data_IF_098266843200
#
_entry.id   IF_098266843200
#
_cell.length_a   1.000
_cell.length_b   1.000
_cell.length_c   1.000
_cell.angle_alpha   90.00
_cell.angle_beta   90.00
_cell.angle_gamma   90.00
#
_symmetry.space_group_name_H-M   'P 1'
#
loop_
_entity.id
_entity.type
_entity.pdbx_description
1 polymer ?
#
# COMPACT_ATOMS: atom_id res chain seq x y z
N UNK A 1 -25.69 -15.26 -9.05
CA UNK A 1 -26.37 -14.15 -9.02
C UNK A 1 -26.33 -12.91 -9.06
N UNK A 2 -26.81 -11.45 -9.93
CA UNK A 2 -26.84 -10.17 -9.84
C UNK A 2 -26.93 -9.54 -8.85
N UNK A 3 -27.99 -10.12 -8.26
CA UNK A 3 -29.13 -9.44 -7.10
C UNK A 3 -27.90 -9.60 -5.39
N UNK A 4 -27.16 -10.62 -5.46
CA UNK A 4 -25.80 -11.00 -4.12
C UNK A 4 -24.10 -10.58 -4.39
N UNK A 5 -24.07 -10.01 -5.32
CA UNK A 5 -23.05 -9.45 -5.24
C UNK A 5 -22.35 -8.60 -4.44
N UNK A 6 -23.38 -8.01 -3.97
CA UNK A 6 -22.45 -6.87 -2.99
C UNK A 6 -22.73 -7.39 -1.69
N UNK A 7 -23.32 -8.57 -1.23
CA UNK A 7 -23.35 -9.36 0.27
C UNK A 7 -21.82 -9.91 0.01
N UNK A 8 -21.91 -10.91 -1.00
CA UNK A 8 -20.45 -11.56 -1.49
C UNK A 8 -19.10 -10.50 -1.25
N UNK A 9 -18.95 -9.46 -1.63
CA UNK A 9 -18.16 -8.88 -1.65
C UNK A 9 -17.94 -8.39 -0.19
N UNK A 10 -19.13 -8.03 0.86
CA UNK A 10 -18.80 -7.28 1.81
C UNK A 10 -18.16 -8.65 2.80
N UNK A 11 -19.02 -9.61 2.53
CA UNK A 11 -18.31 -10.62 3.33
C UNK A 11 -16.78 -11.49 3.21
N UNK A 12 -16.32 -11.09 2.11
CA UNK A 12 -15.24 -11.70 1.54
C UNK A 12 -14.06 -10.25 2.06
N UNK A 13 -14.78 -8.96 2.12
CA UNK A 13 -13.95 -8.28 2.43
C UNK A 13 -13.17 -8.43 3.97
N UNK A 14 -14.62 -8.62 5.10
CA UNK A 14 -15.09 -9.23 6.13
C UNK A 14 -13.57 -9.74 6.93
N UNK A 15 -14.11 -11.10 5.74
CA UNK A 15 -13.37 -12.20 6.04
C UNK A 15 -11.61 -11.57 5.66
N UNK A 16 -10.84 -11.06 4.59
CA UNK A 16 -10.00 -10.44 4.75
C UNK A 16 -9.32 -9.81 5.19
N UNK A 17 -10.41 -8.87 6.04
CA UNK A 17 -9.96 -7.79 7.36
C UNK A 17 -9.64 -8.53 8.34
N UNK A 18 -10.38 -9.83 8.92
CA UNK A 18 -10.14 -10.36 10.06
C UNK A 18 -8.58 -11.18 9.86
N UNK A 19 -8.52 -11.66 8.59
CA UNK A 19 -7.12 -12.54 8.56
C UNK A 19 -6.37 -11.33 8.98
N UNK A 20 -6.14 -10.14 7.53
CA UNK A 20 -5.10 -9.37 7.75
C UNK A 20 -4.68 -9.04 9.42
N UNK A 21 -5.13 -8.88 10.30
CA UNK A 21 -5.30 -8.20 11.85
C UNK A 21 -4.75 -9.65 12.19
N UNK A 22 -5.52 -10.68 12.40
CA UNK A 22 -4.77 -11.94 12.84
C UNK A 22 -3.05 -12.70 12.95
N UNK A 23 -3.20 -12.24 10.84
CA UNK A 23 -1.71 -12.80 10.49
C UNK A 23 -0.71 -12.42 10.93
N UNK A 24 -0.35 -11.13 11.58
CA UNK A 24 0.89 -10.83 12.01
C UNK A 24 1.11 -11.09 13.45
N UNK A 25 -0.04 -11.09 14.03
CA UNK A 25 -0.30 -11.46 15.55
C UNK A 25 0.40 -13.45 15.36
N UNK A 26 -0.22 -13.54 14.86
CA UNK A 26 -0.14 -15.49 14.41
C UNK A 26 1.31 -15.47 14.17
N UNK A 27 2.07 -14.61 13.16
CA UNK A 27 3.12 -14.73 12.48
C UNK A 27 4.10 -14.26 13.30
N UNK A 28 4.34 -13.04 14.35
CA UNK A 28 5.18 -13.25 15.04
C UNK A 28 5.18 -13.95 16.34
N UNK A 29 4.47 -14.74 16.86
CA UNK A 29 4.11 -15.75 18.04
C UNK A 29 4.95 -16.61 17.46
N UNK A 30 4.25 -17.54 16.28
CA UNK A 30 5.35 -18.66 15.41
C UNK A 30 6.50 -18.37 15.31
N UNK A 31 7.04 -17.08 15.03
CA UNK A 31 8.54 -16.48 14.45
C UNK A 31 9.29 -16.83 16.49
N UNK A 32 8.57 -16.16 17.22
CA UNK A 32 9.23 -16.44 18.76
C UNK A 32 9.61 -17.63 18.97
N UNK A 33 8.47 -18.30 18.51
CA UNK A 33 8.70 -19.60 19.21
C UNK A 33 9.35 -21.08 18.72
N UNK A 34 9.27 -21.13 17.10
CA UNK A 34 9.94 -21.55 15.88
C UNK A 34 10.77 -21.00 15.30
N UNK A 35 11.24 -20.08 15.08
CA UNK A 35 11.75 -19.47 14.27
C UNK A 35 11.49 -18.72 12.89
N UNK A 36 11.90 -18.00 12.61
CA UNK A 36 11.59 -17.52 11.25
C UNK A 36 11.34 -18.46 9.80
N UNK A 37 12.37 -19.85 9.36
CA UNK A 37 12.01 -20.76 8.85
C UNK A 37 10.59 -21.70 9.01
N UNK A 38 10.17 -21.36 9.50
CA UNK A 38 9.19 -22.33 9.72
C UNK A 38 7.59 -21.65 9.13
N UNK A 39 8.12 -20.09 9.64
CA UNK A 39 6.69 -18.94 9.16
C UNK A 39 6.76 -19.16 7.52
N UNK A 40 8.20 -19.14 7.32
CA UNK A 40 8.41 -19.03 5.54
C UNK A 40 8.07 -19.93 4.39
N UNK A 41 8.11 -21.87 5.48
CA UNK A 41 7.54 -22.62 4.83
C UNK A 41 6.37 -22.38 4.95
N UNK A 42 5.44 -22.34 5.88
CA UNK A 42 3.94 -22.26 6.21
C UNK A 42 3.44 -21.23 5.19
N UNK A 43 4.22 -19.59 4.90
CA UNK A 43 3.73 -18.92 4.62
C UNK A 43 4.16 -19.50 2.71
N UNK A 44 5.27 -20.40 2.00
CA UNK A 44 5.33 -20.58 1.04
C UNK A 44 4.01 -21.68 0.72
N UNK A 45 3.54 -23.05 1.38
CA UNK A 45 2.65 -23.92 1.54
C UNK A 45 1.42 -23.00 0.93
N UNK A 46 1.06 -21.76 1.62
CA UNK A 46 -0.24 -21.00 1.78
C UNK A 46 -0.24 -20.71 0.36
N UNK A 47 1.06 -20.26 0.05
CA UNK A 47 1.13 -19.43 -1.22
C UNK A 47 0.94 -20.41 -2.53
N UNK A 48 1.50 -21.31 -2.91
CA UNK A 48 1.52 -22.53 -3.61
C UNK A 48 -0.11 -22.94 -3.46
N UNK A 49 -0.57 -23.02 -2.49
CA UNK A 49 -2.24 -23.61 -2.11
C UNK A 49 -3.17 -22.63 -3.05
N UNK A 50 -2.98 -20.96 -2.77
CA UNK A 50 -4.07 -20.03 -3.00
C UNK A 50 -3.86 -19.93 -5.05
N UNK A 51 -2.61 -20.62 -5.10
CA UNK A 51 -2.37 -20.60 -7.16
C UNK A 51 -4.03 -21.95 -7.12
N UNK A 52 -4.37 -22.89 -6.66
CA UNK A 52 -4.78 -23.57 -7.13
C UNK A 52 -6.63 -22.88 -7.57
N UNK A 53 -7.42 -22.14 -7.09
CA UNK A 53 -8.43 -21.26 -7.70
C UNK A 53 -8.08 -20.90 -8.83
N UNK A 54 -6.95 -20.23 -9.65
CA UNK A 54 -6.73 -19.64 -10.64
C UNK A 54 -6.53 -20.31 -11.74
N UNK A 55 -6.36 -22.22 -11.41
CA UNK A 55 -6.69 -23.01 -12.45
C UNK A 55 -7.76 -22.92 -12.69
N UNK A 56 -8.74 -22.76 -12.14
CA UNK A 56 -10.60 -22.85 -12.53
C UNK A 56 -11.14 -21.54 -13.40
N UNK A 57 -10.28 -20.32 -13.07
CA UNK A 57 -10.60 -19.48 -14.17
C UNK A 57 -10.71 -19.22 -15.32
N UNK A 58 -12.22 -19.29 -15.67
CA UNK A 58 -12.48 -19.09 -17.23
C UNK A 58 -11.46 -18.23 -17.90
N UNK A 59 -11.34 -18.57 -19.51
CA UNK A 59 -10.44 -18.14 -19.93
C UNK A 59 -11.09 -16.93 -20.57
N UNK A 60 -10.44 -15.67 -20.30
CA UNK A 60 -11.17 -14.22 -21.02
C UNK A 60 -10.33 -14.13 -22.38
N UNK A 61 -10.81 -13.79 -23.16
CA UNK A 61 -10.13 -13.52 -24.78
C UNK A 61 -9.97 -11.60 -24.67
N UNK A 62 -9.81 -11.26 -23.26
CA UNK A 62 -9.38 -9.68 -23.54
C UNK A 62 -8.22 -9.82 -24.29
N UNK A 63 -8.02 -8.74 -25.31
CA UNK A 63 -6.72 -8.24 -25.70
C UNK A 63 -6.43 -7.17 -25.82
N UNK A 64 -5.27 -6.45 -25.34
CA UNK A 64 -4.77 -5.48 -25.21
C UNK A 64 -4.70 -4.84 -26.52
N UNK A 65 -4.53 -3.85 -26.59
CA UNK A 65 -4.97 -2.67 -27.69
C UNK A 65 -3.67 -2.64 -27.77
N UNK A 66 -2.61 -2.03 -27.21
CA UNK A 66 -1.49 -1.77 -27.09
C UNK A 66 -0.71 -2.39 -27.48
N UNK A 67 0.86 -2.80 -28.70
CA UNK A 67 2.13 -3.36 -28.26
C UNK A 67 3.14 -2.84 -27.59
N UNK A 68 3.66 -3.88 -27.00
CA UNK A 68 5.35 -3.53 -25.84
C UNK A 68 5.32 -2.29 -26.36
N UNK A 69 5.57 -1.71 -27.64
CA UNK A 69 6.44 -0.99 -27.99
C UNK A 69 5.61 0.54 -27.93
N UNK A 70 3.89 0.38 -27.91
CA UNK A 70 3.18 1.25 -27.97
C UNK A 70 3.19 1.99 -25.91
N UNK A 71 3.13 0.89 -25.70
CA UNK A 71 3.09 1.05 -23.81
C UNK A 71 4.22 1.73 -23.73
N UNK A 72 5.54 0.81 -23.50
CA UNK A 72 6.49 2.17 -23.67
C UNK A 72 6.45 3.63 -24.01
N UNK A 73 6.41 3.47 -25.45
CA UNK A 73 5.55 5.23 -26.13
C UNK A 73 4.85 5.87 -25.00
N UNK A 74 3.71 5.38 -24.70
CA UNK A 74 2.92 5.95 -23.81
C UNK A 74 2.87 6.39 -22.04
N UNK A 75 4.08 5.58 -22.13
CA UNK A 75 4.32 5.55 -20.55
C UNK A 75 5.49 6.88 -20.87
N UNK A 76 6.40 6.79 -21.89
CA UNK A 76 7.18 7.88 -21.45
C UNK A 76 6.60 9.54 -22.22
N UNK A 77 5.21 9.65 -22.65
CA UNK A 77 4.67 10.44 -23.70
C UNK A 77 4.03 11.51 -22.35
N UNK A 78 4.47 12.78 -22.72
CA UNK A 78 4.51 14.40 -21.99
C UNK A 78 3.27 14.30 -21.52
N UNK A 79 2.45 13.81 -22.14
CA UNK A 79 0.53 13.93 -21.79
C UNK A 79 0.48 12.73 -19.70
N UNK A 80 1.32 11.67 -20.39
CA UNK A 80 1.39 10.96 -18.76
C UNK A 80 2.30 10.83 -17.99
N UNK A 81 3.13 11.98 -18.42
CA UNK A 81 4.17 12.57 -17.30
C UNK A 81 3.53 12.29 -15.70
N UNK A 82 2.44 13.38 -15.52
CA UNK A 82 1.85 13.84 -14.61
C UNK A 82 1.87 12.75 -13.46
N UNK A 83 0.58 11.52 -14.44
CA UNK A 83 0.41 10.11 -13.46
C UNK A 83 1.38 9.59 -13.53
N UNK A 84 2.12 8.86 -14.67
CA UNK A 84 3.68 8.55 -14.40
C UNK A 84 4.06 8.97 -13.14
N UNK A 85 4.41 9.90 -12.77
CA UNK A 85 5.11 10.75 -11.56
C UNK A 85 4.19 10.32 -10.13
N UNK A 86 3.24 10.79 -9.94
CA UNK A 86 2.55 10.73 -9.21
C UNK A 86 2.44 9.03 -8.09
N UNK A 87 2.11 8.09 -9.80
CA UNK A 87 2.46 6.60 -9.43
C UNK A 87 3.79 5.86 -8.91
N UNK A 88 4.44 6.26 -9.59
CA UNK A 88 6.17 6.24 -9.08
C UNK A 88 6.03 6.26 -7.77
N UNK A 89 5.64 7.97 -7.30
CA UNK A 89 5.86 8.28 -6.01
C UNK A 89 4.83 7.47 -4.99
N UNK A 90 3.95 7.10 -5.19
CA UNK A 90 3.09 5.97 -4.96
C UNK A 90 3.99 4.56 -4.45
N UNK A 91 4.55 4.41 -5.25
CA UNK A 91 5.56 2.98 -5.56
C UNK A 91 6.71 2.97 -4.60
N UNK A 92 6.82 4.30 -4.74
CA UNK A 92 8.11 4.82 -3.40
C UNK A 92 8.01 5.11 -2.27
N UNK A 93 6.92 4.98 -1.87
CA UNK A 93 6.29 5.63 -0.20
C UNK A 93 5.65 3.99 0.21
N UNK A 94 4.97 2.96 -0.91
CA UNK A 94 4.89 1.86 -0.81
C UNK A 94 6.07 0.89 -0.26
N UNK A 95 6.94 1.01 -0.57
CA UNK A 95 8.21 0.25 -0.50
C UNK A 95 8.71 0.32 0.86
N UNK A 96 9.22 2.14 1.30
CA UNK A 96 9.35 2.12 2.74
C UNK A 96 8.44 2.00 3.76
N UNK A 97 6.89 2.05 3.32
CA UNK A 97 5.53 1.50 4.51
C UNK A 97 6.05 -0.52 4.33
N UNK A 98 6.34 -0.50 3.33
CA UNK A 98 6.25 -2.36 3.30
C UNK A 98 7.59 -3.29 3.49
N UNK A 99 8.25 -2.40 3.57
CA UNK A 99 10.01 -3.11 3.80
C UNK A 99 10.73 -2.32 4.92
N UNK A 100 10.82 -0.83 4.61
CA UNK A 100 11.51 0.44 5.67
C UNK A 100 11.24 0.12 7.03
N UNK A 101 9.62 0.29 6.91
CA UNK A 101 8.98 0.32 8.17
C UNK A 101 9.09 -0.56 9.13
N UNK A 102 8.82 -1.77 8.70
CA UNK A 102 8.73 -3.15 9.43
C UNK A 102 9.72 -2.90 9.85
N UNK A 103 11.25 -2.80 9.28
CA UNK A 103 12.58 -3.18 9.45
C UNK A 103 12.96 -2.33 10.45
N UNK A 104 12.48 -1.13 10.50
CA UNK A 104 12.68 -0.31 11.82
C UNK A 104 12.27 -0.59 13.01
N UNK A 105 11.31 -1.15 13.18
CA UNK A 105 9.90 -1.71 13.94
C UNK A 105 11.20 -2.58 14.46
N UNK A 106 11.44 -3.70 13.67
CA UNK A 106 11.85 -5.08 14.16
C UNK A 106 13.69 -4.38 15.08
N UNK A 107 14.31 -3.58 14.61
CA UNK A 107 15.41 -3.29 15.09
C UNK A 107 14.91 -2.44 16.45
N UNK A 108 13.85 -1.55 16.73
CA UNK A 108 13.23 -0.60 17.38
C UNK A 108 13.07 -1.64 18.76
N UNK A 109 12.36 -2.70 18.35
CA UNK A 109 11.81 -3.75 19.44
C UNK A 109 12.74 -4.86 19.77
N UNK A 110 13.92 -4.84 19.37
CA UNK A 110 14.87 -5.46 20.01
C UNK A 110 14.96 -6.71 19.19
N UNK A 111 14.20 -6.60 18.36
CA UNK A 111 13.90 -8.58 17.63
C UNK A 111 13.10 -9.17 18.17
N UNK A 112 11.68 -8.71 18.98
CA UNK A 112 10.73 -9.14 19.15
C UNK A 112 9.80 -9.39 18.46
N UNK A 113 9.86 -10.58 17.62
CA UNK A 113 8.66 -10.43 16.82
C UNK A 113 7.20 -10.72 17.01
N UNK A 114 7.21 -11.29 18.27
CA UNK A 114 5.69 -11.32 18.87
C UNK A 114 5.38 -9.66 19.52
N UNK A 115 6.23 -9.08 19.88
CA UNK A 115 5.57 -7.71 20.31
C UNK A 115 5.27 -7.06 18.86
N UNK A 116 6.07 -6.99 17.64
CA UNK A 116 5.97 -6.74 16.93
C UNK A 116 4.17 -7.18 15.97
N UNK A 117 4.71 -8.32 16.10
CA UNK A 117 3.22 -9.03 15.66
C UNK A 117 1.90 -8.68 16.04
N UNK A 118 1.97 -8.30 17.01
CA UNK A 118 0.86 -7.79 18.64
C UNK A 118 0.71 -5.93 18.37
N UNK A 119 1.63 -5.43 18.04
CA UNK A 119 1.92 -4.08 17.52
C UNK A 119 0.71 -4.09 16.62
N UNK A 120 1.39 -4.36 15.14
CA UNK A 120 1.05 -4.13 13.94
C UNK A 120 -0.67 -5.28 14.04
N UNK A 121 -1.37 -6.11 14.53
CA UNK A 121 -2.26 -6.46 14.96
C UNK A 121 -2.97 -5.28 15.34
N UNK A 122 -2.75 -4.88 16.44
CA UNK A 122 -3.77 -3.76 17.11
C UNK A 122 -3.68 -2.77 16.40
N UNK A 123 -2.98 -2.10 15.42
CA UNK A 123 -2.71 -0.61 14.26
C UNK A 123 -4.09 -1.43 13.53
N UNK A 124 -3.73 -2.62 13.01
CA UNK A 124 -4.61 -3.01 11.79
C UNK A 124 -6.43 -3.55 12.38
N UNK A 125 -6.01 -3.91 14.13
CA UNK A 125 -7.78 -3.76 13.88
C UNK A 125 -8.27 -2.31 14.87
N UNK A 126 -7.66 -1.29 14.86
CA UNK A 126 -7.69 -0.06 14.90
C UNK A 126 -8.21 0.66 13.76
N UNK A 127 -7.40 0.72 12.72
CA UNK A 127 -7.46 0.96 11.13
C UNK A 127 -9.42 0.96 10.80
N UNK A 128 -9.18 -0.78 11.03
CA UNK A 128 -10.37 -1.58 10.49
C UNK A 128 -11.60 -0.80 11.11
N UNK A 129 -11.69 -0.41 12.61
CA UNK A 129 -12.74 0.72 13.36
C UNK A 129 -12.58 1.85 12.76
N UNK A 130 -11.25 2.25 12.67
CA UNK A 130 -11.69 4.25 12.14
C UNK A 130 -11.72 4.16 10.63
N UNK A 131 -11.54 3.02 9.73
CA UNK A 131 -12.08 3.38 8.53
C UNK A 131 -13.91 2.81 8.26
N UNK A 132 -14.24 1.87 9.35
CA UNK A 132 -16.05 2.17 9.22
C UNK A 132 -16.45 3.10 10.07
N UNK A 133 -15.64 4.09 10.67
CA UNK A 133 -16.45 5.17 11.37
C UNK A 133 -15.83 6.07 10.32
N UNK A 134 -14.83 6.59 9.82
CA UNK A 134 -14.57 7.88 8.69
C UNK A 134 -15.16 7.81 7.62
N UNK A 135 -15.51 6.34 6.92
CA UNK A 135 -15.84 6.00 5.41
C UNK A 135 -16.66 6.68 4.70
N UNK A 136 -17.98 6.65 5.89
CA UNK A 136 -19.40 7.23 5.28
C UNK A 136 -19.54 9.35 5.24
N UNK A 137 -18.31 9.65 6.12
CA UNK A 137 -18.07 10.92 6.44
C UNK A 137 -17.10 11.33 5.06
N UNK A 138 -16.34 10.50 4.58
CA UNK A 138 -15.67 10.98 2.95
C UNK A 138 -15.90 10.90 1.86
N UNK A 139 -17.51 10.53 1.95
CA UNK A 139 -18.10 10.32 0.82
C UNK A 139 -18.72 11.88 0.71
N UNK A 140 -18.91 12.78 1.78
CA UNK A 140 -19.85 14.20 1.63
C UNK A 140 -18.61 15.22 0.98
N UNK A 141 -17.00 14.50 1.00
CA UNK A 141 -16.23 15.90 0.29
C UNK A 141 -15.85 15.87 -1.11
N UNK A 142 -15.23 16.63 -1.48
CA UNK A 142 -14.95 16.91 -3.04
C UNK A 142 -13.53 16.27 -2.78
N UNK A 143 -13.19 14.87 -3.93
CA UNK A 143 -12.49 13.79 -3.42
C UNK A 143 -11.12 14.91 -4.22
N UNK A 144 -10.80 15.62 -4.65
CA UNK A 144 -9.64 16.67 -4.66
C UNK A 144 -9.05 17.27 -3.19
N UNK A 145 -9.85 17.42 -3.27
CA UNK A 145 -9.44 18.49 -1.56
C UNK A 145 -9.11 17.38 -0.85
N UNK A 146 -9.91 16.18 -0.37
CA UNK A 146 -9.81 15.01 0.01
C UNK A 146 -8.36 13.98 -0.32
N UNK A 147 -7.65 14.32 -1.26
CA UNK A 147 -6.75 13.88 -1.97
C UNK A 147 -5.55 14.68 -1.36
N UNK A 148 -5.56 16.12 -1.29
CA UNK A 148 -4.27 17.12 -0.87
C UNK A 148 -4.43 17.11 0.26
N UNK A 149 -5.71 16.95 0.89
CA UNK A 149 -5.40 16.99 2.87
C UNK A 149 -4.82 15.46 3.41
N UNK A 150 -5.34 14.83 2.24
CA UNK A 150 -4.54 13.64 2.55
C UNK A 150 -2.81 12.87 2.20
N UNK A 151 -2.69 13.61 1.08
CA UNK A 151 -1.15 13.73 1.02
C UNK A 151 -0.77 14.24 2.40
N UNK A 152 -1.26 15.87 2.77
CA UNK A 152 -0.28 16.49 3.65
C UNK A 152 -0.09 15.44 5.13
N UNK A 153 -1.47 15.33 5.51
CA UNK A 153 -1.69 14.09 6.88
C UNK A 153 -0.43 13.09 6.58
N UNK A 154 -0.82 12.38 5.34
CA UNK A 154 0.07 11.06 5.24
C UNK A 154 1.80 11.63 5.23
N UNK A 155 2.12 12.55 4.41
CA UNK A 155 3.40 13.52 4.55
C UNK A 155 4.37 13.82 5.60
N UNK A 156 2.87 14.38 6.62
CA UNK A 156 3.84 14.49 8.35
C UNK A 156 3.58 13.38 8.93
N UNK A 157 2.70 12.37 8.84
CA UNK A 157 3.04 10.82 9.21
C UNK A 157 4.11 10.34 9.45
N UNK A 158 4.72 10.65 8.05
CA UNK A 158 5.96 10.10 7.56
C UNK A 158 6.94 11.13 8.50
N UNK A 159 7.15 11.90 8.59
CA UNK A 159 7.92 13.07 9.43
C UNK A 159 7.71 12.59 10.69
N UNK A 160 6.65 12.24 11.18
CA UNK A 160 6.60 11.81 12.69
C UNK A 160 7.18 10.71 12.92
N UNK A 161 7.11 9.61 12.27
CA UNK A 161 7.39 8.28 12.49
C UNK A 161 9.28 8.40 12.51
N UNK A 162 9.86 9.73 11.77
CA UNK A 162 11.17 9.37 11.92
C UNK A 162 11.92 10.17 13.19
N UNK A 163 10.84 10.39 14.21
CA UNK A 163 10.99 10.65 15.78
C UNK A 163 10.45 9.49 16.72
N UNK A 164 10.11 8.71 16.68
CA UNK A 164 9.20 7.29 16.68
C UNK A 164 10.93 6.77 17.88
N UNK A 165 10.89 6.65 19.13
CA UNK A 165 11.79 6.05 19.69
C UNK A 165 11.22 4.75 21.11
N UNK A 166 9.77 4.45 21.37
CA UNK A 166 9.12 3.37 21.97
C UNK A 166 7.63 2.87 21.18
N UNK A 167 7.74 2.15 21.47
CA UNK A 167 6.21 0.74 21.54
C UNK A 167 5.09 1.74 21.31
N UNK A 168 5.58 2.24 22.09
CA UNK A 168 3.94 3.04 22.26
C UNK A 168 4.12 4.37 21.22
N UNK A 169 5.17 5.16 20.96
CA UNK A 169 4.86 6.17 19.81
C UNK A 169 4.52 5.56 18.45
N UNK A 170 5.53 4.32 18.10
CA UNK A 170 5.04 3.54 17.46
C UNK A 170 3.37 3.55 16.90
N UNK A 171 2.67 2.76 18.00
CA UNK A 171 1.44 2.81 17.89
C UNK A 171 0.84 4.05 17.64
N UNK A 172 1.03 5.12 17.96
CA UNK A 172 0.07 6.36 17.70
C UNK A 172 0.65 6.62 16.75
N UNK A 173 2.04 6.66 16.14
CA UNK A 173 2.15 7.24 15.03
C UNK A 173 2.00 6.16 13.67
N UNK A 174 1.35 5.20 13.91
CA UNK A 174 1.03 4.21 12.77
C UNK A 174 -0.73 4.50 12.82
N UNK A 175 -0.82 4.41 13.78
CA UNK A 175 -2.48 5.40 13.84
C UNK A 175 -3.13 6.56 13.26
N UNK A 176 -2.08 7.13 13.55
CA UNK A 176 -2.15 8.82 12.44
C UNK A 176 -1.51 8.53 11.71
N UNK A 177 -0.79 7.60 10.78
CA UNK A 177 -0.65 7.34 9.64
C UNK A 177 -1.84 6.50 9.18
N UNK A 178 -2.46 5.59 9.88
CA UNK A 178 -3.75 4.67 9.36
C UNK A 178 -4.50 5.48 8.72
N UNK A 179 -5.02 6.86 10.05
CA UNK A 179 -5.99 8.14 9.31
C UNK A 179 -5.60 8.49 7.96
N UNK A 180 -4.09 9.11 7.75
CA UNK A 180 -3.74 9.72 6.98
C UNK A 180 -3.80 9.17 5.53
N UNK A 181 -3.57 7.43 5.55
CA UNK A 181 -4.01 6.58 4.14
C UNK A 181 -5.05 6.08 4.25
N UNK A 182 -6.03 6.28 5.04
CA UNK A 182 -7.57 6.08 4.41
C UNK A 182 -8.32 7.20 3.88
N UNK A 183 -8.13 8.40 4.65
CA UNK A 183 -8.48 9.67 3.63
C UNK A 183 -7.75 9.92 2.31
N UNK A 184 -6.10 9.55 2.55
CA UNK A 184 -5.78 9.79 1.07
C UNK A 184 -6.24 8.75 0.00
N UNK A 185 -6.64 7.04 0.21
CA UNK A 185 -6.43 6.19 -0.78
C UNK A 185 -8.19 6.22 -1.06
N UNK A 186 -9.29 6.80 0.02
CA UNK A 186 -10.36 6.60 -0.05
C UNK A 186 -10.53 6.99 -1.67
N UNK A 187 -10.05 8.55 -1.67
CA UNK A 187 -9.92 9.58 -2.38
C UNK A 187 -9.78 9.32 -4.02
N UNK A 188 -8.42 8.63 -3.66
CA UNK A 188 -7.13 8.45 -4.41
C UNK A 188 -7.61 7.08 -6.05
N UNK A 189 -8.47 6.33 -4.97
CA UNK A 189 -8.69 5.21 -5.70
C UNK A 189 -9.68 5.80 -6.72
N UNK A 190 -10.40 6.20 -6.14
CA UNK A 190 -12.13 6.68 -6.71
C UNK A 190 -11.95 7.59 -7.78
N UNK A 191 -10.82 8.76 -7.66
CA UNK A 191 -10.54 9.02 -8.68
C UNK A 191 -9.66 8.69 -10.20
N UNK A 192 -8.79 7.48 -9.39
CA UNK A 192 -8.35 6.81 -10.79
C UNK A 192 -9.55 6.02 -11.15
N UNK A 193 -10.38 5.00 -10.80
CA UNK A 193 -11.27 4.49 -11.02
C UNK A 193 -12.43 5.72 -12.16
N UNK A 194 -12.90 6.95 -11.74
CA UNK A 194 -13.86 7.73 -12.72
C UNK A 194 -12.87 8.16 -13.75
N UNK A 195 -11.66 8.31 -13.58
CA UNK A 195 -10.34 8.89 -15.07
C UNK A 195 -10.41 7.65 -15.89
N UNK A 196 -10.10 6.45 -15.35
CA UNK A 196 -10.36 5.09 -16.02
C UNK A 196 -11.69 4.47 -17.15
N UNK A 197 -12.88 4.96 -15.86
CA UNK A 197 -13.93 5.24 -16.65
C UNK A 197 -14.09 6.41 -18.01
N UNK A 198 -13.53 7.07 -17.79
CA UNK A 198 -14.04 8.13 -18.97
C UNK A 198 -12.81 8.23 -19.99
N UNK A 199 -12.09 7.29 -20.19
CA UNK A 199 -10.81 6.39 -21.21
C UNK A 199 -11.73 5.27 -22.13
N UNK A 200 -12.67 4.68 -21.41
CA UNK A 200 -13.46 3.48 -22.52
C UNK A 200 -12.60 2.08 -22.66
N UNK A 201 -12.73 2.19 -23.66
CA UNK A 201 -11.84 0.53 -23.86
C UNK A 201 -10.34 1.24 -23.54
N UNK A 202 -9.96 1.41 -23.04
CA UNK A 202 -7.99 1.45 -22.92
C UNK A 202 -7.97 1.66 -20.99
N UNK A 203 -8.99 1.53 -20.39
CA UNK A 203 -9.12 0.97 -18.76
C UNK A 203 -7.61 -0.47 -18.84
N UNK A 204 -7.71 -1.22 -19.38
CA UNK A 204 -6.69 -2.12 -19.13
C UNK A 204 -5.49 -1.38 -19.50
N UNK A 205 -5.13 -0.71 -20.86
CA UNK A 205 -3.62 0.03 -21.11
C UNK A 205 -2.82 0.80 -19.85
N UNK A 206 -4.36 1.83 -19.28
CA UNK A 206 -3.92 2.30 -18.09
C UNK A 206 -3.44 2.12 -16.96
N UNK A 207 -4.57 0.83 -16.98
CA UNK A 207 -3.86 0.38 -15.21
C UNK A 207 -2.40 -0.35 -15.81
N UNK A 208 -2.16 -0.76 -16.89
CA UNK A 208 -0.81 -1.29 -17.46
C UNK A 208 0.48 0.05 -17.29
N UNK A 209 -0.06 0.89 -17.27
CA UNK A 209 1.22 2.32 -17.33
C UNK A 209 1.18 2.24 -15.63
N UNK A 210 -0.10 2.42 -15.12
CA UNK A 210 -0.23 2.45 -13.57
C UNK A 210 0.85 1.64 -13.17
N UNK A 211 0.84 0.45 -13.13
CA UNK A 211 1.50 -1.08 -12.23
C UNK A 211 2.84 -0.84 -13.12
N UNK A 212 2.96 -0.30 -14.19
CA UNK A 212 4.41 0.35 -14.64
C UNK A 212 5.17 0.75 -13.28
N UNK A 213 4.43 2.18 -13.69
CA UNK A 213 5.09 3.38 -12.77
C UNK A 213 5.51 3.11 -11.41
N UNK A 214 4.35 2.13 -10.71
CA UNK A 214 4.57 1.91 -9.54
C UNK A 214 5.69 1.06 -9.09
N UNK A 215 6.14 -0.27 -9.91
CA UNK A 215 7.31 -0.59 -9.99
C UNK A 215 8.51 0.27 -10.45
N UNK A 216 8.68 0.72 -11.36
CA UNK A 216 9.68 1.88 -11.63
C UNK A 216 9.85 2.48 -10.72
N UNK A 217 8.80 3.11 -9.82
CA UNK A 217 9.22 3.83 -8.43
C UNK A 217 9.73 3.26 -7.30
N UNK A 218 9.49 1.86 -7.09
CA UNK A 218 9.90 1.01 -5.86
C UNK A 218 11.54 0.62 -6.11
N UNK A 219 11.67 0.30 -8.12
CA UNK A 219 13.29 0.00 -8.48
C UNK A 219 13.70 1.93 -7.48
N UNK A 220 13.67 2.55 -8.55
CA UNK A 220 14.29 4.00 -8.32
C UNK A 220 14.46 4.04 -6.72
N UNK A 221 13.56 3.76 -5.72
CA UNK A 221 13.15 4.41 -4.11
C UNK A 221 14.50 3.42 -3.69
N UNK A 222 14.42 2.26 -3.84
CA UNK A 222 15.39 1.04 -3.48
C UNK A 222 16.53 1.64 -3.56
N UNK A 223 17.11 1.24 -4.87
CA UNK A 223 18.46 1.84 -5.49
C UNK A 223 18.79 3.18 -5.07
N UNK A 224 18.60 4.19 -4.37
CA UNK A 224 18.22 5.44 -3.92
C UNK A 224 18.79 5.10 -2.45
N UNK A 225 17.94 4.60 -1.61
CA UNK A 225 18.11 4.00 -0.38
C UNK A 225 19.14 3.14 -0.42
N UNK A 226 19.28 2.76 -0.97
CA UNK A 226 20.72 1.42 -0.78
C UNK A 226 22.15 2.38 -0.64
N UNK A 227 21.89 3.49 -1.84
CA UNK A 227 22.63 4.33 -1.40
C UNK A 227 22.91 5.13 -0.51
N UNK A 228 22.02 5.45 0.46
CA UNK A 228 22.42 6.23 1.13
C UNK A 228 22.23 5.91 2.66
N UNK A 229 21.67 4.43 2.78
CA UNK A 229 22.40 3.57 4.03
C UNK A 229 23.11 3.69 4.26
N UNK A 230 24.49 4.01 3.00
CA UNK A 230 25.83 3.74 3.57
C UNK A 230 26.39 4.98 4.31
N UNK A 231 25.45 5.61 4.54
CA UNK A 231 25.94 7.24 5.22
C UNK A 231 25.02 7.97 5.90
N UNK A 232 24.05 7.47 6.32
CA UNK A 232 22.53 7.72 6.82
C UNK A 232 21.86 7.05 7.69
N UNK A 233 21.50 7.34 8.66
CA UNK A 233 20.35 6.01 9.34
C UNK A 233 19.12 5.76 9.22
N UNK A 234 18.45 4.48 9.22
CA UNK A 234 17.71 4.26 8.75
C UNK A 234 16.42 5.11 8.64
N UNK A 235 15.89 6.27 9.57
CA UNK A 235 15.31 7.18 9.86
C UNK A 235 15.17 7.94 8.44
N UNK A 236 16.06 8.62 8.06
CA UNK A 236 16.09 8.94 6.55
C UNK A 236 15.41 8.61 5.42
N UNK A 237 14.84 7.14 5.55
CA UNK A 237 14.16 6.89 4.71
C UNK A 237 12.75 7.26 5.22
N UNK A 238 12.25 7.73 5.79
CA UNK A 238 10.68 8.02 5.88
C UNK A 238 11.07 10.22 5.65
N UNK A 239 12.07 10.68 5.83
CA UNK A 239 12.09 11.94 5.28
C UNK A 239 11.65 11.39 3.33
N UNK A 240 12.43 10.90 3.17
CA UNK A 240 12.09 10.55 1.98
C UNK A 240 10.90 10.05 1.32
N UNK A 241 10.35 9.18 1.99
CA UNK A 241 8.91 9.05 1.96
C UNK A 241 8.04 10.05 2.30
N UNK A 242 8.29 10.86 2.72
CA UNK A 242 7.84 12.35 3.30
C UNK A 242 7.38 13.42 1.78
N UNK A 243 8.65 13.10 1.22
CA UNK A 243 8.92 13.74 0.09
C UNK A 243 8.62 13.21 -1.01
N UNK A 244 8.55 12.28 -0.73
CA UNK A 244 7.58 11.15 -2.37
C UNK A 244 6.23 11.42 -2.10
N UNK A 245 5.70 11.45 -1.12
CA UNK A 245 4.11 11.69 -0.76
C UNK A 245 3.46 12.65 -1.36
N UNK A 246 4.46 13.75 -1.44
CA UNK A 246 3.93 15.06 -1.82
C UNK A 246 3.75 15.27 -3.78
N UNK A 247 4.46 14.39 -4.36
CA UNK A 247 4.13 14.10 -5.70
C UNK A 247 3.35 13.36 -5.67
N UNK A 248 2.66 12.61 -5.08
CA UNK A 248 0.81 11.92 -5.01
C UNK A 248 -0.19 13.04 -5.52
N UNK A 249 0.48 14.22 -5.26
CA UNK A 249 -0.74 15.56 -5.83
C UNK A 249 -0.60 16.16 -7.50
N UNK A 250 0.48 14.96 -8.31
CA UNK A 250 0.88 15.45 -9.48
C UNK A 250 -0.77 14.90 -10.73
N UNK A 251 -1.26 13.85 -9.67
CA UNK A 251 -2.50 13.31 -10.02
C UNK A 251 -3.35 13.98 -10.59
N UNK A 252 -3.27 15.71 -10.35
CA UNK A 252 -4.68 16.56 -11.07
C UNK A 252 -5.26 16.22 -12.58
#
# INVERSE_FOLDING_TARGET
SRKNRGKQFSVLFSISSLLSIIAPVLAGFLMAKWGFSLVTVVAMIISIASMVPFLFLPKTKETLAWTYGETFRYFFHPFNRRMVGAYMADGAVGIVNGVFWPLFLFFLLDGKYNAMGMITGAILLAGLVIRLIVGNFLDKFEKLKLVRIGTILNSSAWLIKTIVVSALHVFLASLYHTIAIIVLRTSLDTLVYEKAADRGHYIDEYTLIKEMSIHFGKILILVLIAGMLFFFPLQVTFIIAAVFTLFVNLLK
#
